data_IF_442609574608
#
_entry.id   IF_442609574608
#
_cell.length_a   1.000
_cell.length_b   1.000
_cell.length_c   1.000
_cell.angle_alpha   90.00
_cell.angle_beta   90.00
_cell.angle_gamma   90.00
#
_symmetry.space_group_name_H-M   'P 1'
#
loop_
_entity.id
_entity.type
_entity.pdbx_description
1 polymer ?
#
# COMPACT_ATOMS: atom_id res chain seq x y z
N UNK A 1 15.17 -29.54 1.65
CA UNK A 1 14.37 -28.07 1.06
C UNK A 1 14.54 -27.23 1.85
N UNK A 2 15.45 -26.29 1.62
CA UNK A 2 15.82 -25.07 2.67
C UNK A 2 14.60 -24.05 2.94
N UNK A 3 13.72 -23.78 2.04
CA UNK A 3 12.55 -23.06 1.56
C UNK A 3 11.18 -22.84 2.16
N UNK A 4 10.94 -24.72 2.31
CA UNK A 4 9.91 -25.03 2.70
C UNK A 4 9.12 -24.28 4.39
N UNK A 5 10.24 -23.98 4.98
CA UNK A 5 9.83 -23.42 5.99
C UNK A 5 9.25 -21.75 6.07
N UNK A 6 9.88 -21.06 5.10
CA UNK A 6 9.54 -20.12 4.42
C UNK A 6 7.91 -19.96 3.82
N UNK A 7 8.29 -20.65 3.09
CA UNK A 7 6.70 -21.02 2.02
C UNK A 7 5.57 -21.45 3.24
N UNK A 8 5.79 -21.90 4.11
CA UNK A 8 4.84 -22.46 5.77
C UNK A 8 4.39 -20.90 5.88
N UNK A 9 5.82 -20.01 6.04
CA UNK A 9 5.21 -18.72 6.84
C UNK A 9 4.81 -18.08 6.50
N UNK A 10 4.75 -18.01 5.08
CA UNK A 10 4.15 -16.96 4.12
C UNK A 10 2.42 -17.41 3.93
N UNK A 11 2.42 -19.00 3.31
CA UNK A 11 1.20 -19.15 3.77
C UNK A 11 0.34 -19.21 4.70
N UNK A 12 0.72 -19.32 5.87
CA UNK A 12 -0.12 -18.92 7.38
C UNK A 12 -0.27 -17.36 7.52
N UNK A 13 0.93 -16.56 7.76
CA UNK A 13 0.24 -15.21 7.66
C UNK A 13 -0.84 -14.89 6.70
N UNK A 14 -0.98 -15.33 5.22
CA UNK A 14 -1.63 -14.75 4.48
C UNK A 14 -3.15 -15.31 4.57
N UNK A 15 -3.26 -16.73 4.80
CA UNK A 15 -4.53 -17.07 5.05
C UNK A 15 -4.89 -16.93 6.38
N UNK A 16 -4.02 -16.46 7.86
CA UNK A 16 -4.38 -15.74 8.79
C UNK A 16 -5.16 -14.21 8.17
N UNK A 17 -4.10 -13.73 7.22
CA UNK A 17 -4.99 -12.29 7.21
C UNK A 17 -6.04 -12.29 5.87
N UNK A 18 -5.75 -13.12 5.46
CA UNK A 18 -7.64 -13.15 4.80
C UNK A 18 -8.88 -14.06 5.57
N UNK A 19 -8.40 -14.34 6.24
CA UNK A 19 -9.34 -14.73 7.28
C UNK A 19 -10.15 -13.81 8.42
N UNK A 20 -9.03 -12.67 9.29
CA UNK A 20 -9.39 -11.35 9.12
C UNK A 20 -9.57 -10.41 8.47
N UNK A 21 -9.34 -10.06 7.41
CA UNK A 21 -10.16 -9.08 6.59
C UNK A 21 -11.21 -10.00 6.36
N UNK A 22 -11.91 -11.01 5.64
CA UNK A 22 -13.14 -11.46 5.35
C UNK A 22 -14.20 -11.45 6.69
N UNK A 23 -13.68 -11.47 8.13
CA UNK A 23 -14.56 -11.87 9.18
C UNK A 23 -14.54 -10.40 9.55
N UNK A 24 -13.88 -9.26 8.84
CA UNK A 24 -14.06 -7.97 9.41
C UNK A 24 -15.17 -7.03 8.49
N UNK A 25 -14.88 -8.03 7.19
CA UNK A 25 -15.57 -7.40 6.00
C UNK A 25 -14.71 -6.28 4.63
N UNK A 26 -13.68 -6.10 5.36
CA UNK A 26 -12.62 -5.37 4.62
C UNK A 26 -11.81 -5.85 3.39
N UNK A 27 -12.14 -4.88 2.30
CA UNK A 27 -10.91 -4.99 1.01
C UNK A 27 -10.21 -5.66 0.93
N UNK A 28 -10.17 -7.21 0.82
CA UNK A 28 -8.79 -7.62 1.68
C UNK A 28 -7.64 -7.28 0.33
N UNK A 29 -8.35 -6.66 -0.98
CA UNK A 29 -6.89 -6.37 -2.28
C UNK A 29 -6.29 -5.78 -1.32
N UNK A 30 -7.22 -4.72 -0.74
CA UNK A 30 -6.17 -2.94 -0.36
C UNK A 30 -5.27 -3.81 0.77
N UNK A 31 -5.75 -4.43 1.64
CA UNK A 31 -4.67 -5.17 2.39
C UNK A 31 -3.81 -5.96 1.80
N UNK A 32 -3.92 -6.51 1.07
CA UNK A 32 -2.33 -6.94 0.00
C UNK A 32 -1.77 -6.02 -0.81
N UNK A 33 -2.27 -5.18 -1.25
CA UNK A 33 -1.57 -4.17 -1.94
C UNK A 33 -0.54 -3.28 -0.91
N UNK A 34 -1.38 -3.24 0.52
CA UNK A 34 -0.01 -3.05 1.46
C UNK A 34 1.22 -3.85 1.74
N UNK A 35 0.20 -4.83 2.52
CA UNK A 35 1.75 -5.76 2.21
C UNK A 35 2.83 -5.95 0.98
N UNK A 36 2.20 -6.22 0.26
CA UNK A 36 3.20 -6.24 -1.13
C UNK A 36 4.13 -4.66 -1.19
N UNK A 37 3.71 -3.77 -1.03
CA UNK A 37 4.31 -2.68 -0.79
C UNK A 37 5.33 -2.28 0.02
N UNK A 38 5.08 -3.41 1.11
CA UNK A 38 6.05 -3.31 2.33
C UNK A 38 7.55 -4.68 1.70
N UNK A 39 7.18 -5.16 1.04
CA UNK A 39 8.36 -5.81 0.20
C UNK A 39 8.98 -5.68 -0.96
N UNK A 40 8.00 -4.48 -1.95
CA UNK A 40 8.96 -3.83 -3.26
C UNK A 40 9.93 -2.63 -2.49
N UNK A 41 9.37 -1.90 -1.19
CA UNK A 41 10.00 -0.38 -0.90
C UNK A 41 11.20 -0.60 0.35
N UNK A 42 11.49 -2.34 0.34
CA UNK A 42 12.23 -2.32 1.59
C UNK A 42 11.89 -2.55 2.76
N UNK A 43 12.14 -3.79 3.30
CA UNK A 43 11.94 -4.42 4.67
C UNK A 43 12.30 -3.73 5.86
N UNK A 44 13.19 -2.90 5.61
CA UNK A 44 13.16 -1.86 6.62
C UNK A 44 12.14 -1.15 7.36
N UNK A 45 12.13 -1.37 8.74
CA UNK A 45 9.79 -0.12 9.06
C UNK A 45 10.67 1.26 8.61
N UNK A 46 11.47 1.79 8.88
CA UNK A 46 11.81 3.46 8.00
C UNK A 46 11.23 3.46 7.07
N UNK A 47 12.26 2.52 5.83
CA UNK A 47 11.88 2.89 4.66
C UNK A 47 10.60 2.44 3.79
N UNK A 48 9.77 1.21 4.76
CA UNK A 48 8.50 1.12 4.74
C UNK A 48 7.63 2.34 5.25
N UNK A 49 7.78 2.48 6.48
CA UNK A 49 6.96 3.64 6.89
C UNK A 49 6.94 5.26 5.88
N UNK A 50 8.32 5.44 5.81
CA UNK A 50 8.05 6.74 4.17
C UNK A 50 7.15 6.02 3.50
N UNK A 51 7.19 4.76 2.50
CA UNK A 51 6.38 4.33 1.36
C UNK A 51 4.66 4.30 1.98
N UNK A 52 4.26 3.81 3.11
CA UNK A 52 3.19 3.85 3.67
C UNK A 52 2.71 5.12 3.58
N UNK A 53 3.79 6.77 4.10
CA UNK A 53 2.78 7.54 3.94
C UNK A 53 2.84 8.26 2.86
N UNK A 54 3.64 7.70 1.76
CA UNK A 54 3.43 8.01 0.38
C UNK A 54 2.12 7.38 -0.31
N UNK A 55 1.98 6.17 0.14
CA UNK A 55 0.08 5.68 -0.33
C UNK A 55 -0.91 6.38 0.58
N UNK A 56 -1.06 7.11 1.47
CA UNK A 56 -1.84 7.91 1.92
C UNK A 56 -1.99 8.87 1.42
N UNK A 57 -0.70 9.89 0.93
CA UNK A 57 -0.77 10.69 0.47
C UNK A 57 -1.48 10.93 -1.12
N UNK A 58 -1.54 9.68 -1.85
CA UNK A 58 -1.66 8.91 -2.98
C UNK A 58 -3.35 8.87 -3.07
N UNK A 59 -3.39 8.16 -1.84
CA UNK A 59 -5.40 8.69 -1.79
C UNK A 59 -5.40 10.12 -1.37
N UNK A 60 -4.92 10.55 -0.74
CA UNK A 60 -4.76 12.26 -0.47
C UNK A 60 -5.59 13.34 -1.99
N UNK A 61 -4.22 13.02 -2.97
CA UNK A 61 -4.09 13.20 -3.94
C UNK A 61 -5.17 12.72 -5.12
N UNK A 62 -5.99 11.86 -5.03
CA UNK A 62 -6.92 10.94 -5.66
C UNK A 62 -8.45 11.89 -5.35
N UNK A 63 -7.94 11.60 -4.44
CA UNK A 63 -9.68 12.79 -3.76
C UNK A 63 -9.35 14.08 -3.74
N UNK A 64 -8.32 14.40 -3.99
CA UNK A 64 -8.37 16.38 -5.05
C UNK A 64 -8.89 16.08 -6.27
N UNK A 65 -7.60 14.34 -6.85
CA UNK A 65 -9.04 15.10 -8.41
C UNK A 65 -9.98 14.60 -8.25
N UNK A 66 -11.07 13.80 -7.88
CA UNK A 66 -12.36 13.67 -7.57
C UNK A 66 -13.48 14.89 -7.24
N UNK A 67 -12.76 15.89 -6.43
CA UNK A 67 -13.43 16.62 -5.99
C UNK A 67 -13.00 17.83 -7.43
N UNK A 68 -11.62 18.24 -7.67
CA UNK A 68 -11.70 19.21 -8.97
C UNK A 68 -12.44 19.07 -9.86
N UNK A 69 -12.07 17.54 -10.49
CA UNK A 69 -12.89 17.22 -11.60
C UNK A 69 -14.43 17.90 -11.36
N UNK A 70 -15.05 17.04 -10.35
CA UNK A 70 -16.42 18.08 -10.08
C UNK A 70 -16.61 19.16 -10.74
N UNK A 71 -15.93 20.30 -10.16
CA UNK A 71 -15.75 21.89 -10.80
C UNK A 71 -15.14 21.62 -12.15
N UNK A 72 -14.27 21.62 -12.50
CA UNK A 72 -13.82 21.41 -14.07
C UNK A 72 -14.66 20.19 -14.76
N UNK A 73 -15.89 19.97 -14.53
CA UNK A 73 -16.94 19.24 -15.26
C UNK A 73 -17.64 20.05 -15.57
N UNK A 74 -18.00 20.87 -14.99
CA UNK A 74 -18.98 22.18 -14.78
C UNK A 74 -18.52 23.01 -16.17
N UNK A 75 -17.17 23.38 -15.79
CA UNK A 75 -16.46 24.51 -16.78
C UNK A 75 -16.43 24.00 -18.26
N UNK A 76 -15.51 22.85 -18.33
CA UNK A 76 -15.15 21.99 -19.44
C UNK A 76 -15.63 20.62 -19.76
N UNK A 77 -16.65 20.20 -19.58
CA UNK A 77 -17.56 19.03 -19.94
C UNK A 77 -16.67 17.76 -19.17
N UNK A 78 -16.94 17.00 -19.81
CA UNK A 78 -16.46 15.99 -20.40
C UNK A 78 -14.60 15.27 -19.69
N UNK A 79 -13.84 16.31 -20.41
CA UNK A 79 -12.41 16.69 -20.01
C UNK A 79 -12.07 16.82 -18.62
N UNK A 80 -13.31 17.39 -17.71
CA UNK A 80 -12.61 17.85 -16.49
C UNK A 80 -11.81 16.78 -15.42
N UNK A 81 -12.72 15.50 -15.62
CA UNK A 81 -11.61 14.59 -14.98
C UNK A 81 -10.22 14.23 -15.27
N UNK A 82 -10.34 14.00 -16.67
CA UNK A 82 -8.67 14.03 -17.68
C UNK A 82 -7.78 15.02 -17.37
N UNK A 83 -8.77 16.40 -17.06
CA UNK A 83 -7.60 17.80 -16.25
C UNK A 83 -7.26 17.53 -15.78
N UNK A 84 -8.00 17.35 -14.53
CA UNK A 84 -7.44 16.91 -12.97
C UNK A 84 -6.73 15.91 -12.68
N UNK A 85 -6.75 14.84 -13.56
CA UNK A 85 -5.60 14.09 -13.49
C UNK A 85 -4.33 13.76 -13.91
N UNK A 86 -4.46 15.33 -15.16
CA UNK A 86 -3.25 15.30 -15.70
C UNK A 86 -2.46 16.67 -14.95
N UNK A 87 -2.88 17.57 -14.15
CA UNK A 87 -2.83 17.98 -13.45
C UNK A 87 -1.92 17.79 -11.39
N UNK A 88 -2.98 16.59 -11.43
CA UNK A 88 -2.38 15.71 -10.00
C UNK A 88 -1.09 15.18 -10.28
N UNK A 89 -1.56 14.38 -11.44
CA UNK A 89 -0.30 13.57 -11.85
C UNK A 89 1.25 13.86 -12.26
N UNK A 90 0.71 14.88 -12.89
CA UNK A 90 2.16 16.21 -13.64
C UNK A 90 2.54 16.65 -12.60
N UNK A 91 1.94 16.73 -10.77
CA UNK A 91 2.32 17.49 -10.25
C UNK A 91 3.33 16.56 -9.36
N UNK A 92 3.16 15.53 -9.60
CA UNK A 92 4.16 14.14 -9.10
C UNK A 92 5.70 14.11 -9.39
N UNK A 93 5.67 14.94 -10.62
CA UNK A 93 7.25 15.21 -11.24
C UNK A 93 8.04 15.95 -9.71
N UNK A 94 7.33 16.98 -9.13
CA UNK A 94 7.90 17.56 -8.41
C UNK A 94 8.47 16.86 -7.33
N UNK A 95 7.59 16.21 -6.68
CA UNK A 95 7.70 15.16 -5.12
C UNK A 95 8.72 14.36 -5.83
N UNK A 96 8.87 13.50 -6.89
CA UNK A 96 10.01 12.79 -7.02
C UNK A 96 11.44 13.61 -6.95
N UNK A 97 11.39 14.37 -7.16
CA UNK A 97 12.81 15.59 -6.98
C UNK A 97 13.48 15.58 -5.15
N UNK A 98 12.37 15.30 -4.29
CA UNK A 98 12.75 15.32 -2.61
C UNK A 98 13.29 13.88 -2.27
N UNK A 99 13.78 13.84 -1.21
CA UNK A 99 14.71 13.04 -0.55
C UNK A 99 13.87 12.15 -0.02
N UNK A 100 12.30 12.39 0.00
CA UNK A 100 11.71 11.74 1.30
C UNK A 100 10.42 11.27 0.76
N UNK A 101 9.99 11.85 -0.21
CA UNK A 101 8.80 11.46 -0.97
C UNK A 101 8.56 11.38 -2.52
N UNK A 102 9.89 10.70 -3.43
CA UNK A 102 10.47 10.56 -4.40
C UNK A 102 9.81 8.89 -4.49
N UNK A 103 9.21 8.13 -3.85
CA UNK A 103 8.34 6.99 -4.45
C UNK A 103 7.14 7.04 -5.17
N UNK A 104 7.52 7.44 -6.32
CA UNK A 104 6.33 7.41 -7.24
C UNK A 104 5.32 6.12 -7.32
N UNK A 105 5.71 5.08 -7.25
CA UNK A 105 5.02 3.77 -7.67
C UNK A 105 4.31 3.73 -6.08
N UNK A 106 4.72 4.08 -4.70
CA UNK A 106 3.75 4.64 -3.87
C UNK A 106 2.55 5.20 -3.39
N UNK A 107 2.99 6.66 -4.20
CA UNK A 107 1.84 7.09 -4.32
C UNK A 107 0.43 7.08 -5.54
N UNK A 108 1.23 5.92 -6.44
CA UNK A 108 0.24 5.26 -7.48
C UNK A 108 -0.19 4.35 -6.76
N UNK A 109 0.22 3.17 -5.76
CA UNK A 109 -0.26 2.40 -5.45
C UNK A 109 -1.79 2.98 -4.24
N UNK A 110 -1.51 4.16 -3.80
CA UNK A 110 -2.53 5.39 -3.01
C UNK A 110 -3.88 5.60 -4.29
N UNK A 111 -3.29 6.11 -5.32
CA UNK A 111 -4.54 6.22 -6.28
C UNK A 111 -5.11 5.11 -6.30
N UNK A 112 -4.30 4.10 -6.86
CA UNK A 112 -5.20 2.70 -7.12
C UNK A 112 -5.97 2.16 -5.82
N UNK A 113 -5.89 2.69 -4.56
CA UNK A 113 -6.31 1.98 -3.77
C UNK A 113 -7.78 2.91 -3.61
N UNK A 114 -7.78 4.65 -3.63
CA UNK A 114 -8.99 5.08 -3.59
C UNK A 114 -9.82 4.52 -4.82
N UNK A 115 -9.03 5.22 -6.22
CA UNK A 115 -10.08 4.66 -7.01
C UNK A 115 -10.67 3.07 -7.06
N UNK A 116 -9.97 1.97 -6.81
CA UNK A 116 -10.25 0.66 -7.12
C UNK A 116 -11.38 0.64 -5.82
N UNK A 117 -11.30 1.24 -4.97
CA UNK A 117 -12.10 0.97 -3.77
C UNK A 117 -13.70 1.98 -3.97
N UNK A 118 -13.56 3.03 -4.91
CA UNK A 118 -14.40 3.44 -5.03
C UNK A 118 -15.40 4.11 -3.53
N UNK A 119 -14.67 4.56 -2.70
CA UNK A 119 -15.76 4.72 -1.54
C UNK A 119 -16.46 6.34 -1.52
N UNK A 120 -17.27 6.23 -1.06
CA UNK A 120 -17.68 7.78 -0.80
C UNK A 120 -17.06 8.63 -0.14
N UNK A 121 -17.01 9.83 -0.88
CA UNK A 121 -15.40 10.85 -0.49
C UNK A 121 -16.02 11.48 1.00
N UNK A 122 -16.41 11.06 1.76
CA UNK A 122 -16.67 11.60 3.06
C UNK A 122 -15.67 10.77 3.82
N UNK A 123 -15.21 11.57 5.41
CA UNK A 123 -14.30 11.23 5.41
C UNK A 123 -14.20 10.09 6.32
N UNK A 124 -15.46 9.61 6.77
CA UNK A 124 -15.20 8.15 7.52
C UNK A 124 -15.02 6.66 6.91
N UNK A 125 -15.52 7.13 5.63
CA UNK A 125 -15.36 5.94 4.37
C UNK A 125 -14.36 5.52 4.25
N UNK A 126 -13.17 6.98 3.77
CA UNK A 126 -11.96 7.48 3.16
C UNK A 126 -11.03 6.58 4.29
N UNK A 127 -10.94 6.63 5.55
CA UNK A 127 -10.59 6.66 7.04
C UNK A 127 -10.61 5.51 6.70
N UNK A 128 -11.56 4.68 6.71
CA UNK A 128 -11.95 3.26 6.85
C UNK A 128 -10.80 2.28 5.95
N UNK A 129 -10.22 2.89 5.13
CA UNK A 129 -9.41 2.02 4.33
C UNK A 129 -7.99 2.41 5.17
N UNK A 130 -7.50 2.85 6.02
CA UNK A 130 -6.49 3.19 6.46
C UNK A 130 -6.28 1.67 7.28
N UNK A 131 -7.49 1.23 7.74
CA UNK A 131 -7.46 -0.16 8.80
C UNK A 131 -6.89 -1.19 7.98
N UNK A 132 -7.55 -1.85 6.69
CA UNK A 132 -7.05 -2.47 5.67
C UNK A 132 -5.44 -2.86 5.87
N UNK A 133 -4.73 -0.91 4.91
CA UNK A 133 -3.85 -0.97 4.57
C UNK A 133 -3.04 -1.06 6.03
N UNK A 134 -3.01 -0.50 7.26
CA UNK A 134 -2.22 -0.55 8.40
C UNK A 134 -2.33 -2.07 8.66
N UNK A 135 -3.15 -2.87 8.35
CA UNK A 135 -3.33 -4.41 8.56
C UNK A 135 -2.95 -5.19 8.00
N UNK A 136 -2.34 -4.76 6.32
CA UNK A 136 -1.76 -5.10 5.36
C UNK A 136 -0.18 -5.52 5.79
N UNK A 137 0.40 -3.19 6.37
CA UNK A 137 1.97 -3.80 6.37
C UNK A 137 2.03 -4.36 7.95
N UNK A 138 1.34 -3.97 8.90
CA UNK A 138 1.91 -5.30 10.38
C UNK A 138 1.71 -6.24 9.91
N UNK A 139 0.87 -7.25 9.06
CA UNK A 139 1.14 -8.64 8.50
C UNK A 139 2.49 -9.20 7.43
N UNK A 140 2.45 -7.95 6.85
CA UNK A 140 4.10 -8.05 5.98
C UNK A 140 5.26 -7.87 6.97
N UNK A 141 5.22 -7.18 8.19
CA UNK A 141 6.24 -7.21 8.80
C UNK A 141 6.14 -8.42 10.34
N UNK A 142 5.11 -8.65 10.59
CA UNK A 142 4.81 -10.15 11.53
C UNK A 142 5.41 -11.42 10.36
N UNK A 143 5.22 -11.60 9.15
CA UNK A 143 5.63 -12.34 8.45
C UNK A 143 7.39 -12.29 8.03
N UNK A 144 7.95 -11.04 7.52
CA UNK A 144 8.85 -10.59 7.33
C UNK A 144 10.17 -11.03 9.08
N UNK A 145 9.64 -10.73 9.90
CA UNK A 145 10.45 -11.31 11.46
C UNK A 145 10.69 -12.83 11.22
N UNK A 146 9.61 -13.25 11.01
CA UNK A 146 9.29 -15.29 10.95
C UNK A 146 10.12 -15.36 10.21
N UNK A 147 10.38 -14.87 8.64
CA UNK A 147 11.08 -15.40 7.36
C UNK A 147 12.69 -14.89 8.11
N UNK A 148 13.04 -14.00 8.77
CA UNK A 148 14.12 -13.53 8.54
C UNK A 148 14.78 -14.58 9.76
N UNK A 149 13.80 -14.94 11.04
CA UNK A 149 14.59 -15.88 12.10
C UNK A 149 14.83 -17.21 11.58
N UNK A 150 14.16 -17.39 10.49
CA UNK A 150 14.37 -19.27 9.74
C UNK A 150 15.46 -19.18 8.95
N UNK A 151 15.48 -17.65 8.52
CA UNK A 151 17.00 -17.86 7.78
C UNK A 151 17.68 -17.93 8.67
N UNK A 152 18.41 -16.96 9.45
CA UNK A 152 19.40 -17.01 10.55
C UNK A 152 19.54 -18.30 11.17
N UNK A 153 18.15 -19.38 11.43
CA UNK A 153 18.56 -20.38 11.91
C UNK A 153 19.08 -21.18 11.13
N UNK A 154 18.75 -21.27 9.49
CA UNK A 154 19.40 -22.42 8.96
C UNK A 154 20.85 -21.50 8.52
N UNK A 155 21.46 -20.49 8.22
CA UNK A 155 22.79 -20.45 8.33
C UNK A 155 23.57 -20.87 9.46
N UNK A 156 23.31 -20.62 10.73
CA UNK A 156 23.93 -21.16 11.70
C UNK A 156 24.00 -22.11 11.80
N UNK A 157 22.93 -22.93 11.32
CA UNK A 157 23.08 -24.72 10.98
C UNK A 157 24.06 -25.13 10.55
N UNK A 158 24.21 -24.35 9.25
CA UNK A 158 25.26 -24.72 7.92
C UNK A 158 26.74 -24.62 8.11
N UNK A 159 26.77 -23.73 9.27
CA UNK A 159 28.37 -23.46 9.78
C UNK A 159 28.71 -24.10 10.91
N UNK A 160 27.87 -24.63 10.76
CA UNK A 160 28.43 -26.00 12.69
C UNK A 160 28.76 -27.15 12.10
N UNK A 161 28.49 -27.85 10.95
CA UNK A 161 28.41 -28.68 10.11
C UNK A 161 29.74 -28.77 9.14
#
# INVERSE_FOLDING_TARGET
>A
MKTLPIAIAFGFFGAVAVTVSFSLQWPTWVMFVAWVSFYIFGKKIETSLWALLQIVLGMMMAILIQVSAGGLQQLIGGLGFPVAVFLYIGSLAYFAGTKKLNNIPAWFLGLIILFGAHPPLEPLPVLNLLIPILAGFLFAWLNNKVVDMIHERQTSKSTVQ
#
